data_IF_639577601730
#
_entry.id   IF_639577601730
#
_cell.length_a   1.000
_cell.length_b   1.000
_cell.length_c   1.000
_cell.angle_alpha   90.00
_cell.angle_beta   90.00
_cell.angle_gamma   90.00
#
_symmetry.space_group_name_H-M   'P 1'
#
loop_
_entity.id
_entity.type
_entity.pdbx_description
1 polymer ?
#
# COMPACT_ATOMS: atom_id res chain seq x y z
N UNK A 1 -9.05 25.27 15.87
CA UNK A 1 -7.89 25.38 15.47
C UNK A 1 -8.04 26.98 15.53
N UNK A 2 -8.85 28.10 15.25
CA UNK A 2 -8.66 29.60 15.18
C UNK A 2 -8.09 29.84 16.14
N UNK A 3 -8.31 29.37 17.73
CA UNK A 3 -8.05 29.73 19.33
C UNK A 3 -6.55 29.85 18.99
N UNK A 4 -6.01 29.03 18.74
CA UNK A 4 -4.54 28.99 19.30
C UNK A 4 -4.11 28.06 20.13
N UNK A 5 -4.92 27.16 20.54
CA UNK A 5 -5.20 26.01 21.61
C UNK A 5 -4.62 24.67 21.08
N UNK A 6 -3.03 25.04 21.09
CA UNK A 6 -2.58 23.46 20.44
C UNK A 6 -2.22 22.52 21.42
N UNK A 7 -1.57 22.95 22.76
CA UNK A 7 -1.94 22.00 23.63
C UNK A 7 -3.44 21.10 24.14
N UNK A 8 -4.20 21.79 23.63
CA UNK A 8 -5.65 21.28 23.73
C UNK A 8 -5.66 19.52 22.98
N UNK A 9 -4.95 19.79 21.67
CA UNK A 9 -5.36 18.69 20.60
C UNK A 9 -4.87 17.11 21.57
N UNK A 10 -5.90 16.29 21.05
CA UNK A 10 -5.43 14.73 21.31
C UNK A 10 -5.65 14.34 20.06
N UNK A 11 -3.83 13.83 19.94
CA UNK A 11 -3.65 13.44 18.60
C UNK A 11 -4.20 12.15 18.13
N UNK A 12 -4.45 11.15 19.15
CA UNK A 12 -5.14 9.83 18.60
C UNK A 12 -6.33 9.83 18.52
N UNK A 13 -7.05 11.09 18.68
CA UNK A 13 -8.53 11.75 17.79
C UNK A 13 -8.96 12.13 17.28
N UNK A 14 -7.11 12.44 16.13
CA UNK A 14 -7.70 13.70 15.14
C UNK A 14 -8.13 12.53 13.94
N UNK A 15 -8.86 12.90 13.13
CA UNK A 15 -9.46 12.06 11.82
C UNK A 15 -8.22 11.55 10.83
N UNK A 16 -7.94 10.20 10.79
CA UNK A 16 -7.00 10.01 9.10
C UNK A 16 -7.27 11.22 8.08
N UNK A 17 -7.93 11.69 7.64
CA UNK A 17 -8.03 12.80 6.79
C UNK A 17 -7.40 14.26 7.28
N UNK A 18 -7.86 14.87 8.68
CA UNK A 18 -7.63 15.79 9.15
C UNK A 18 -6.37 15.92 9.54
N UNK A 19 -5.95 14.56 9.88
CA UNK A 19 -4.07 14.52 10.32
C UNK A 19 -3.39 14.69 8.57
N UNK A 20 -3.75 14.02 7.54
CA UNK A 20 -3.16 14.38 6.46
C UNK A 20 -3.41 16.12 6.39
N UNK A 21 -4.06 16.72 6.47
CA UNK A 21 -4.36 17.89 6.07
C UNK A 21 -3.23 18.66 7.16
N UNK A 22 -4.06 18.94 8.05
CA UNK A 22 -3.38 19.68 9.48
C UNK A 22 -1.49 19.31 9.76
N UNK A 23 -1.15 18.02 8.79
CA UNK A 23 0.25 17.85 9.28
C UNK A 23 1.24 19.21 9.96
N UNK A 24 1.14 20.05 8.78
CA UNK A 24 2.48 21.28 8.84
C UNK A 24 2.06 22.30 9.61
N UNK A 25 1.04 22.36 10.31
CA UNK A 25 0.31 22.91 10.93
C UNK A 25 0.51 22.13 12.48
N UNK A 26 0.49 21.48 12.97
CA UNK A 26 0.64 20.46 13.79
C UNK A 26 2.65 20.38 14.22
N UNK A 27 2.94 20.31 12.90
CA UNK A 27 4.41 20.74 13.51
C UNK A 27 4.89 21.88 13.88
N UNK A 28 4.27 22.53 12.74
CA UNK A 28 4.75 24.67 13.09
C UNK A 28 4.58 24.98 14.64
N UNK A 29 3.04 24.38 14.63
CA UNK A 29 2.84 25.05 16.19
C UNK A 29 2.78 24.36 17.58
N UNK A 30 2.63 22.83 17.34
CA UNK A 30 3.78 21.42 18.44
C UNK A 30 4.02 21.12 17.85
N UNK A 31 5.34 21.03 17.60
CA UNK A 31 6.28 20.17 17.04
C UNK A 31 7.09 19.00 18.23
N UNK A 32 7.28 19.38 19.43
CA UNK A 32 7.39 18.32 20.30
C UNK A 32 6.75 17.13 20.32
N UNK A 33 5.61 17.49 20.80
CA UNK A 33 4.29 16.62 21.34
C UNK A 33 3.97 15.68 19.93
N UNK A 34 3.84 16.63 18.91
CA UNK A 34 3.55 15.56 17.51
C UNK A 34 4.14 14.93 16.89
N UNK A 35 6.03 15.21 16.61
CA UNK A 35 7.09 14.17 16.67
C UNK A 35 6.81 13.28 18.07
N UNK A 36 6.57 13.35 19.19
CA UNK A 36 6.88 12.10 19.87
C UNK A 36 5.29 11.18 19.98
N UNK A 37 4.49 12.00 19.20
CA UNK A 37 3.17 11.26 18.65
C UNK A 37 3.71 10.17 17.85
N UNK A 38 4.20 11.04 16.91
CA UNK A 38 4.58 10.53 15.25
C UNK A 38 5.06 9.27 16.04
N UNK A 39 6.26 9.25 16.65
CA UNK A 39 7.50 8.32 16.50
C UNK A 39 6.52 6.64 17.53
N UNK A 40 5.21 7.14 18.62
CA UNK A 40 4.83 6.18 19.01
C UNK A 40 3.79 5.35 18.17
N UNK A 41 3.51 6.18 17.13
CA UNK A 41 2.30 5.54 16.10
C UNK A 41 2.90 4.77 14.73
N UNK A 42 4.41 4.94 14.71
CA UNK A 42 5.30 4.44 13.81
C UNK A 42 5.71 2.88 14.41
N UNK A 43 5.86 3.12 15.67
CA UNK A 43 5.69 1.75 16.17
C UNK A 43 4.96 1.09 16.94
N UNK A 44 3.49 1.38 16.77
CA UNK A 44 2.43 0.45 16.59
C UNK A 44 1.85 0.91 18.09
N UNK A 45 2.65 1.49 19.01
CA UNK A 45 2.05 2.33 20.29
C UNK A 45 1.36 3.21 20.53
N UNK A 46 1.06 4.09 19.73
CA UNK A 46 -0.49 4.95 19.50
C UNK A 46 -1.55 4.79 18.31
N UNK A 47 -2.31 5.05 18.27
CA UNK A 47 -3.33 4.80 17.42
C UNK A 47 -2.85 6.07 16.57
N UNK A 48 -2.96 6.00 15.30
CA UNK A 48 -3.63 7.09 14.20
C UNK A 48 -4.35 6.44 13.11
N UNK A 49 -5.81 7.01 12.94
CA UNK A 49 -6.30 7.39 12.55
C UNK A 49 -6.72 6.40 10.91
N UNK A 50 -6.50 5.66 10.52
CA UNK A 50 -6.70 5.06 8.57
C UNK A 50 -8.12 4.14 8.68
N UNK A 51 -8.50 3.70 9.04
CA UNK A 51 -10.17 3.30 9.14
C UNK A 51 -11.12 3.90 7.85
N UNK A 52 -10.67 4.99 7.99
CA UNK A 52 -11.46 5.34 6.25
C UNK A 52 -10.48 6.02 5.56
N UNK A 53 -9.21 5.33 5.16
CA UNK A 53 -8.56 5.97 4.43
C UNK A 53 -8.21 4.44 3.29
N UNK A 54 -7.83 4.94 2.00
CA UNK A 54 -7.54 3.56 1.55
C UNK A 54 -6.32 3.46 0.88
N UNK A 55 -5.76 2.69 0.45
CA UNK A 55 -4.60 2.14 0.00
C UNK A 55 -4.18 3.70 -1.30
N UNK A 56 -4.88 3.51 -2.07
CA UNK A 56 -4.57 4.48 -3.15
C UNK A 56 -4.59 6.54 -2.23
N UNK A 57 -5.43 6.95 -1.88
CA UNK A 57 -5.32 7.37 -0.69
C UNK A 57 -4.11 8.01 -0.39
N UNK A 58 -3.10 7.39 -0.11
CA UNK A 58 -1.96 7.30 0.13
C UNK A 58 -0.90 7.78 -0.53
N UNK A 59 -1.05 6.72 -1.57
CA UNK A 59 -0.22 6.24 -2.52
C UNK A 59 -0.22 7.53 -3.75
N UNK A 60 -1.13 8.04 -3.94
CA UNK A 60 -1.71 9.16 -4.73
C UNK A 60 -1.26 10.32 -3.78
N UNK A 61 -0.86 10.50 -2.41
CA UNK A 61 0.03 11.65 -1.92
C UNK A 61 1.20 11.59 -1.68
N UNK A 62 1.58 10.23 -2.28
CA UNK A 62 3.20 10.36 -2.13
C UNK A 62 3.70 10.47 -3.68
N UNK A 63 2.85 10.15 -4.73
CA UNK A 63 2.79 9.87 -6.14
C UNK A 63 3.28 11.67 -6.39
N UNK A 64 1.70 12.03 -6.32
CA UNK A 64 1.48 13.29 -6.90
C UNK A 64 1.80 14.24 -5.87
N UNK A 65 1.51 14.38 -4.99
CA UNK A 65 2.20 15.69 -3.20
C UNK A 65 3.38 15.63 -3.28
N UNK A 66 4.37 14.81 -4.02
CA UNK A 66 5.55 14.49 -3.58
C UNK A 66 5.82 14.57 -2.09
N UNK A 67 5.45 14.25 -1.45
CA UNK A 67 5.19 14.32 0.22
C UNK A 67 5.11 12.77 1.03
N UNK A 68 6.12 11.95 0.70
CA UNK A 68 6.36 11.59 1.36
C UNK A 68 6.75 12.06 3.23
N UNK A 69 5.92 11.39 4.07
CA UNK A 69 6.06 11.91 5.38
C UNK A 69 5.94 10.60 6.76
N UNK A 70 5.66 10.84 7.35
CA UNK A 70 6.10 10.25 9.07
C UNK A 70 4.63 9.91 9.01
N UNK A 71 3.77 10.75 8.66
CA UNK A 71 1.96 11.06 8.94
C UNK A 71 2.08 9.63 8.28
N UNK A 72 1.87 9.53 6.72
CA UNK A 72 1.47 8.65 5.49
C UNK A 72 1.64 7.48 5.72
N UNK A 73 3.36 7.39 6.20
CA UNK A 73 4.03 5.99 6.88
C UNK A 73 3.33 5.43 7.91
N UNK A 74 2.80 6.38 9.03
CA UNK A 74 2.13 5.73 10.22
C UNK A 74 0.72 5.07 9.80
N UNK A 75 -0.10 6.11 9.02
CA UNK A 75 -1.49 5.52 8.41
C UNK A 75 -1.67 4.32 7.82
N UNK A 76 -0.04 4.24 6.68
CA UNK A 76 0.12 2.83 5.71
C UNK A 76 -0.15 1.75 6.82
N UNK A 77 0.95 1.94 7.56
CA UNK A 77 1.40 0.38 8.44
C UNK A 77 -0.23 0.17 9.12
N UNK A 78 -0.58 1.12 9.39
CA UNK A 78 -2.11 1.16 10.74
C UNK A 78 -3.61 0.90 9.67
N UNK A 79 -3.48 0.97 8.27
CA UNK A 79 -4.42 0.77 7.32
C UNK A 79 -4.67 -0.73 7.98
N UNK A 80 -6.49 -0.76 8.64
CA UNK A 80 -6.80 -2.05 8.22
C UNK A 80 -6.90 -3.27 7.94
N UNK A 81 -6.94 -4.65 8.02
CA UNK A 81 -6.15 -5.79 7.48
C UNK A 81 -7.57 -5.91 6.97
N UNK A 82 -7.87 -6.21 5.63
CA UNK A 82 -8.95 -6.59 4.61
C UNK A 82 -8.50 -7.94 4.32
N UNK A 83 -7.24 -8.37 4.27
CA UNK A 83 -7.18 -9.49 3.93
C UNK A 83 -7.24 -10.40 5.03
N UNK A 84 -8.30 -11.50 4.59
CA UNK A 84 -9.05 -12.42 5.50
C UNK A 84 -7.72 -13.35 5.95
N UNK A 85 -7.99 -13.84 6.88
CA UNK A 85 -6.33 -15.01 7.54
C UNK A 85 -6.35 -16.21 6.92
N UNK A 86 -7.10 -16.52 5.49
CA UNK A 86 -7.10 -17.68 5.25
C UNK A 86 -6.90 -17.56 3.34
N UNK A 87 -7.06 -15.96 3.02
CA UNK A 87 -6.93 -15.70 1.97
C UNK A 87 -5.78 -14.91 1.41
N UNK A 88 -5.05 -15.87 0.84
CA UNK A 88 -4.13 -15.40 0.06
C UNK A 88 -4.70 -14.22 -1.51
N UNK A 89 -4.40 -13.46 -2.07
CA UNK A 89 -4.90 -12.64 -3.35
C UNK A 89 -3.54 -12.23 -3.93
N UNK A 90 -3.71 -12.69 -5.38
CA UNK A 90 -2.31 -12.10 -5.85
C UNK A 90 -3.28 -10.70 -6.87
N UNK A 91 -2.83 -9.84 -6.85
CA UNK A 91 -2.46 -8.60 -7.61
C UNK A 91 -1.82 -8.26 -8.96
N UNK A 92 -2.50 -8.72 -10.17
CA UNK A 92 -1.81 -7.93 -11.56
C UNK A 92 -2.31 -6.99 -11.56
N UNK A 93 -0.88 -6.11 -11.24
CA UNK A 93 -1.01 -4.37 -11.03
C UNK A 93 -0.52 -3.94 -12.91
N UNK A 94 -1.51 -2.81 -13.58
CA UNK A 94 -1.23 -2.02 -14.60
C UNK A 94 -0.64 -0.59 -13.93
N UNK A 95 0.70 -0.87 -14.44
CA UNK A 95 0.96 0.92 -14.28
C UNK A 95 1.99 1.72 -15.59
N UNK A 96 0.90 1.10 -16.90
CA UNK A 96 0.71 2.29 -18.16
C UNK A 96 0.58 3.56 -17.91
N UNK A 97 1.43 4.01 -19.02
CA UNK A 97 1.03 5.89 -18.78
C UNK A 97 -0.49 5.78 -19.05
N UNK A 98 -1.52 4.99 -19.69
CA UNK A 98 -2.70 4.92 -19.47
C UNK A 98 -3.43 5.28 -18.09
N UNK A 99 -3.06 4.52 -17.44
CA UNK A 99 -3.28 4.23 -15.70
C UNK A 99 -2.83 5.68 -14.94
N UNK A 100 -2.29 6.52 -15.42
CA UNK A 100 -2.59 8.14 -14.94
C UNK A 100 -3.46 8.79 -14.18
N UNK A 101 -3.07 9.09 -12.78
CA UNK A 101 -3.54 9.65 -11.60
C UNK A 101 -4.16 8.43 -11.20
N UNK A 102 -5.35 8.80 -10.51
CA UNK A 102 -6.01 7.66 -9.16
C UNK A 102 -6.03 6.44 -9.28
N UNK A 103 -6.08 5.93 -10.97
CA UNK A 103 -5.66 4.43 -11.90
C UNK A 103 -4.04 3.99 -10.86
N UNK A 104 -3.48 4.40 -11.25
CA UNK A 104 -2.05 4.75 -11.18
C UNK A 104 -1.95 4.14 -9.80
N UNK A 105 -2.43 5.06 -8.59
CA UNK A 105 -2.27 5.06 -7.24
C UNK A 105 -3.49 4.05 -6.47
N UNK A 106 -4.26 3.33 -7.19
CA UNK A 106 -5.28 2.45 -6.88
C UNK A 106 -4.07 0.81 -7.44
N UNK A 107 -3.97 0.87 -8.56
CA UNK A 107 -2.96 -0.12 -8.85
C UNK A 107 -2.13 -0.68 -8.14
N UNK A 108 -0.92 0.73 -7.94
CA UNK A 108 0.25 0.60 -7.11
C UNK A 108 -0.30 -0.07 -5.57
N UNK A 109 -1.55 0.94 -4.84
CA UNK A 109 -1.55 0.48 -3.67
C UNK A 109 -2.40 -0.16 -2.94
N UNK A 110 -3.08 -1.18 -3.98
CA UNK A 110 -3.38 -2.81 -4.32
C UNK A 110 -2.23 -3.59 -4.63
N UNK A 111 -1.33 -3.77 -4.97
CA UNK A 111 -0.34 -4.30 -5.08
C UNK A 111 0.54 -4.19 -4.31
N UNK A 112 0.89 -3.17 -3.53
CA UNK A 112 1.43 -3.32 -2.36
C UNK A 112 0.73 -4.05 -0.96
N UNK A 113 -0.18 -3.53 -0.73
CA UNK A 113 -1.15 -3.82 0.22
C UNK A 113 -1.47 -5.29 0.56
N UNK A 114 -1.61 -5.67 -0.76
CA UNK A 114 -1.90 -7.15 -0.62
C UNK A 114 -0.37 -7.90 -0.50
N UNK A 115 0.52 -8.01 -1.20
CA UNK A 115 1.69 -8.06 -1.06
C UNK A 115 2.27 -8.30 0.24
N UNK A 116 1.99 -6.95 0.43
CA UNK A 116 2.06 -6.77 2.34
C UNK A 116 1.70 -8.32 3.71
N UNK A 117 0.14 -8.15 3.28
CA UNK A 117 -0.87 -8.85 3.74
C UNK A 117 -1.10 -10.41 3.42
N UNK A 118 -0.22 -10.78 2.41
CA UNK A 118 -0.58 -12.51 1.88
C UNK A 118 0.57 -12.85 2.67
N UNK A 119 0.24 -14.65 2.83
CA UNK A 119 1.26 -15.37 3.79
C UNK A 119 1.32 -16.58 3.21
N UNK A 120 2.33 -17.08 3.78
CA UNK A 120 3.29 -18.74 3.04
C UNK A 120 4.00 -18.18 1.87
N UNK A 121 3.91 -18.28 0.97
CA UNK A 121 4.20 -18.35 -0.04
C UNK A 121 4.66 -17.66 -0.95
N UNK A 122 3.63 -16.52 -1.16
CA UNK A 122 2.79 -15.55 -1.66
C UNK A 122 2.93 -14.24 -1.17
N UNK A 123 3.51 -14.47 0.08
CA UNK A 123 3.83 -13.19 1.11
C UNK A 123 4.92 -12.38 0.19
N UNK A 124 4.60 -11.15 0.12
CA UNK A 124 5.67 -9.70 -0.59
C UNK A 124 5.69 -10.05 -1.79
N UNK A 125 4.42 -10.92 -2.51
CA UNK A 125 4.90 -11.28 -4.38
C UNK A 125 3.30 -10.01 -4.74
N UNK A 126 3.64 -9.91 -5.86
CA UNK A 126 2.71 -9.31 -6.80
C UNK A 126 3.07 -9.89 -8.12
N UNK A 127 2.01 -9.23 -9.31
CA UNK A 127 2.41 -10.16 -10.54
C UNK A 127 2.19 -8.85 -11.78
N UNK A 128 3.50 -8.49 -12.48
CA UNK A 128 3.28 -7.94 -13.52
C UNK A 128 2.07 -7.72 -14.53
N UNK A 129 1.26 -6.95 -15.22
CA UNK A 129 0.48 -6.57 -15.96
C UNK A 129 1.30 -6.70 -17.28
N UNK A 130 1.50 -7.65 -18.30
CA UNK A 130 1.97 -8.05 -19.52
C UNK A 130 1.85 -9.42 -19.93
N UNK A 131 2.34 -9.72 -21.43
CA UNK A 131 2.44 -10.92 -22.21
C UNK A 131 2.56 -12.26 -21.57
N UNK A 132 3.88 -12.10 -20.63
CA UNK A 132 4.38 -12.84 -19.97
C UNK A 132 4.25 -12.30 -18.20
N UNK A 133 3.43 -13.00 -17.37
CA UNK A 133 3.35 -12.19 -16.60
C UNK A 133 4.15 -12.46 -15.46
N UNK A 134 4.65 -12.25 -14.44
CA UNK A 134 5.80 -12.42 -13.58
C UNK A 134 5.75 -12.32 -12.39
N UNK A 135 6.34 -12.77 -11.79
CA UNK A 135 5.99 -12.50 -9.87
C UNK A 135 7.35 -12.17 -9.23
N UNK A 136 6.52 -10.66 -8.86
CA UNK A 136 7.86 -9.43 -8.21
C UNK A 136 7.94 -9.72 -7.16
N UNK A 137 8.83 -9.98 -6.24
CA UNK A 137 9.07 -9.23 -4.96
C UNK A 137 9.18 -8.01 -4.41
N UNK A 138 8.42 -7.76 -3.69
CA UNK A 138 8.54 -6.52 -2.72
C UNK A 138 9.58 -5.93 -2.45
N UNK A 139 9.71 -4.81 -2.92
CA UNK A 139 11.46 -4.53 -1.94
C UNK A 139 10.89 -2.95 -1.43
N UNK A 140 11.68 -2.93 -0.33
CA UNK A 140 11.25 -1.21 0.12
C UNK A 140 10.57 -1.38 1.65
N UNK A 141 11.48 -0.65 2.64
CA UNK A 141 11.23 -0.28 4.09
C UNK A 141 10.44 0.37 4.38
N UNK A 142 10.10 1.45 3.31
CA UNK A 142 8.66 2.52 3.59
C UNK A 142 8.42 2.39 2.47
N UNK A 143 6.92 2.79 2.80
CA UNK A 143 5.92 2.88 1.76
C UNK A 143 6.36 3.61 0.15
N UNK A 144 6.94 4.83 0.28
CA UNK A 144 7.81 5.41 -0.33
C UNK A 144 8.92 4.67 -1.22
N UNK A 145 9.18 4.11 -0.74
CA UNK A 145 10.29 2.89 -1.28
C UNK A 145 10.02 1.97 -1.75
N UNK A 146 8.66 1.34 -1.50
CA UNK A 146 8.17 0.57 -2.20
C UNK A 146 7.34 0.98 -3.65
N UNK A 147 6.57 2.09 -3.35
CA UNK A 147 5.94 2.30 -4.50
C UNK A 147 6.83 3.09 -5.76
N UNK A 148 8.19 3.68 -5.42
CA UNK A 148 9.36 3.64 -6.00
C UNK A 148 9.96 2.25 -6.63
N UNK A 149 9.93 1.14 -6.33
CA UNK A 149 10.22 0.11 -6.44
C UNK A 149 9.25 -0.82 -8.20
N UNK A 150 7.76 -0.66 -7.25
CA UNK A 150 6.79 -0.75 -8.47
C UNK A 150 6.73 0.21 -9.08
N UNK A 151 6.88 1.24 -9.48
CA UNK A 151 6.90 2.24 -10.76
C UNK A 151 8.31 1.70 -11.37
N UNK A 152 9.27 1.19 -11.08
CA UNK A 152 10.45 1.05 -11.71
C UNK A 152 10.44 -0.50 -12.73
N UNK A 153 9.54 -0.89 -11.91
CA UNK A 153 9.40 -2.85 -12.57
C UNK A 153 8.62 -2.62 -13.88
N UNK A 154 9.45 -3.54 -14.31
CA UNK A 154 9.00 -4.09 -16.16
C UNK A 154 7.59 -4.10 -16.22
N UNK A 155 7.11 -3.09 -17.22
CA UNK A 155 5.31 -3.52 -17.61
C UNK A 155 5.31 -3.57 -18.65
N UNK A 156 4.14 -4.96 -19.29
CA UNK A 156 3.79 -4.95 -20.65
C UNK A 156 2.81 -3.95 -21.36
N UNK A 157 3.00 -4.08 -22.54
CA UNK A 157 1.33 -3.77 -23.28
C UNK A 157 0.20 -4.18 -22.98
N UNK A 158 0.59 -5.32 -22.78
CA UNK A 158 -1.25 -6.04 -22.83
C UNK A 158 -0.93 -7.34 -21.78
N UNK A 159 -2.09 -7.53 -21.41
CA UNK A 159 -1.77 -8.86 -20.35
C UNK A 159 -2.35 -10.21 -20.64
N UNK A 160 -1.75 -11.50 -20.78
CA UNK A 160 -2.60 -12.83 -21.17
C UNK A 160 -2.60 -13.27 -19.45
N UNK A 161 -3.72 -13.34 -19.45
CA UNK A 161 -4.43 -13.68 -18.02
C UNK A 161 -4.50 -15.31 -18.13
N UNK A 162 -4.49 -16.24 -18.89
CA UNK A 162 -3.83 -17.30 -19.11
C UNK A 162 -2.41 -17.71 -18.70
N UNK A 163 -1.71 -17.07 -19.44
CA UNK A 163 -0.16 -16.95 -18.71
C UNK A 163 0.09 -16.63 -17.59
N UNK A 164 -0.68 -16.09 -16.24
CA UNK A 164 -1.08 -15.10 -15.11
C UNK A 164 -1.77 -16.65 -14.67
N UNK A 165 -2.50 -17.44 -14.88
CA UNK A 165 -3.05 -18.26 -13.69
C UNK A 165 -1.80 -19.97 -13.90
N UNK A 166 -1.17 -19.75 -15.66
CA UNK A 166 -0.25 -20.73 -15.52
C UNK A 166 0.85 -20.82 -14.79
N UNK A 167 1.20 -19.45 -14.87
CA UNK A 167 2.34 -18.84 -14.02
C UNK A 167 2.51 -19.00 -12.05
N UNK A 168 1.20 -19.17 -12.17
CA UNK A 168 0.59 -19.46 -10.55
C UNK A 168 0.40 -20.92 -10.00
N UNK A 169 0.25 -21.40 -10.94
CA UNK A 169 0.63 -22.88 -10.78
C UNK A 169 1.83 -23.32 -10.94
N UNK A 170 2.44 -23.22 -12.09
CA UNK A 170 3.82 -23.33 -12.00
C UNK A 170 4.83 -22.91 -10.90
N UNK A 171 4.96 -21.65 -10.48
CA UNK A 171 5.09 -21.90 -8.94
C UNK A 171 4.66 -22.35 -7.71
N UNK A 172 3.57 -22.31 -7.44
CA UNK A 172 3.28 -23.41 -6.93
C UNK A 172 3.97 -25.17 -6.68
N UNK A 173 3.88 -25.34 -8.17
CA UNK A 173 4.81 -26.94 -8.25
C UNK A 173 5.91 -27.01 -8.07
N UNK A 174 6.73 -25.38 -8.24
CA UNK A 174 8.52 -25.27 -8.43
C UNK A 174 8.86 -25.41 -6.77
N UNK A 175 7.50 -24.51 -6.33
CA UNK A 175 7.86 -24.37 -4.60
C UNK A 175 7.41 -25.51 -3.69
N UNK A 176 6.30 -26.77 -4.53
CA UNK A 176 5.63 -27.56 -3.49
C UNK A 176 4.49 -26.91 -2.30
N UNK A 177 3.89 -25.94 -3.06
CA UNK A 177 2.70 -25.00 -2.25
C UNK A 177 1.90 -26.16 -2.08
N UNK A 178 1.47 -26.03 -0.57
CA UNK A 178 0.16 -27.38 -0.30
C UNK A 178 -0.85 -26.30 -0.91
N UNK A 179 -2.19 -27.02 -1.11
CA UNK A 179 -3.30 -26.05 -2.02
C UNK A 179 -3.95 -25.26 -0.69
N UNK A 180 -4.03 -25.23 0.88
CA UNK A 180 -4.27 -24.20 1.69
C UNK A 180 -3.70 -22.97 1.42
N UNK A 181 -2.19 -22.58 0.90
CA UNK A 181 -1.76 -21.46 0.70
C UNK A 181 -1.83 -21.01 -0.77
N UNK A 182 -2.87 -21.33 -1.58
CA UNK A 182 -2.68 -21.30 -2.82
C UNK A 182 -3.56 -19.80 -2.68
N UNK A 183 -2.99 -19.06 -3.95
CA UNK A 183 -4.40 -17.62 -3.97
C UNK A 183 -5.49 -18.35 -4.00
N UNK A 184 -6.32 -17.44 -3.42
CA UNK A 184 -7.78 -17.65 -4.14
C UNK A 184 -8.72 -16.81 -5.04
N UNK A 185 -7.77 -15.78 -5.02
CA UNK A 185 -7.73 -14.52 -5.79
C UNK A 185 -7.21 -13.98 -6.82
N UNK A 186 -7.09 -13.60 -7.94
CA UNK A 186 -6.32 -12.80 -8.72
C UNK A 186 -7.07 -11.57 -9.07
N UNK A 187 -6.41 -9.99 -8.71
CA UNK A 187 -6.67 -9.25 -8.65
C UNK A 187 -6.42 -8.65 -9.67
N UNK A 188 -7.34 -8.17 -11.18
CA UNK A 188 -6.47 -7.37 -11.91
C UNK A 188 -7.15 -6.15 -11.95
N UNK A 189 -5.82 -5.38 -11.91
CA UNK A 189 -6.32 -4.00 -11.95
C UNK A 189 -5.13 -3.49 -12.79
N UNK A 190 -6.40 -2.89 -14.24
CA UNK A 190 -6.50 -1.95 -15.19
C UNK A 190 -7.40 -1.10 -15.73
N UNK A 191 -7.27 -0.06 -16.85
CA UNK A 191 -8.22 0.83 -17.77
C UNK A 191 -9.02 -0.19 -18.84
N UNK A 192 -8.16 -1.16 -18.83
CA UNK A 192 -8.47 -2.21 -20.10
C UNK A 192 -10.19 -1.97 -20.09
#
# INVERSE_FOLDING_TARGET
MSEGKWEEIVYPEVSGRAMMIYRNAFRKHDEKRFNQYLAKALDGKEKIHAETLYPYDLVEKVLYGRQWNQVLEAQWRQLPDYVAQETNAIVIADVSGSMSGRPLATSIGLAIYFAERNRGAYHNLFMTFSQKPEFVSLRGETLLQKIKYVERTEWGMNTNLQAAFERVLETAMDHDVPPEEMPKALIVVSDM
#
